data_IF_048740362397
#
_entry.id   IF_048740362397
#
_cell.length_a   1.000
_cell.length_b   1.000
_cell.length_c   1.000
_cell.angle_alpha   90.00
_cell.angle_beta   90.00
_cell.angle_gamma   90.00
#
_symmetry.space_group_name_H-M   'P 1'
#
loop_
_entity.id
_entity.type
_entity.pdbx_description
1 polymer ?
#
# COMPACT_ATOMS: atom_id res chain seq x y z
N UNK A 1 -42.23 -18.70 37.37
CA UNK A 1 -41.37 -17.62 37.70
C UNK A 1 -40.46 -17.76 36.29
N UNK A 2 -40.35 -16.66 35.63
CA UNK A 2 -39.66 -16.62 34.71
C UNK A 2 -37.91 -15.76 35.30
N UNK A 3 -36.94 -16.89 34.67
CA UNK A 3 -35.81 -16.24 35.02
C UNK A 3 -35.72 -15.35 33.89
N UNK A 4 -35.68 -13.59 34.36
CA UNK A 4 -34.45 -12.64 33.31
C UNK A 4 -33.37 -13.07 33.45
N UNK A 5 -32.77 -13.08 32.57
CA UNK A 5 -31.56 -12.82 31.95
C UNK A 5 -31.26 -11.49 31.72
N UNK A 6 -30.45 -10.45 32.24
CA UNK A 6 -29.71 -9.34 32.14
C UNK A 6 -28.90 -9.48 30.97
N UNK A 7 -28.61 -9.40 30.14
CA UNK A 7 -27.63 -9.01 29.26
C UNK A 7 -26.79 -8.03 28.96
N UNK A 8 -26.01 -7.97 29.82
CA UNK A 8 -25.18 -6.80 29.82
C UNK A 8 -24.75 -6.27 28.63
N UNK A 9 -24.87 -4.65 28.24
CA UNK A 9 -24.60 -4.43 26.99
C UNK A 9 -23.12 -4.39 27.17
N UNK A 10 -21.93 -5.22 27.38
CA UNK A 10 -20.80 -4.81 27.30
C UNK A 10 -20.61 -4.35 25.71
N UNK A 11 -19.77 -2.98 25.78
CA UNK A 11 -19.37 -1.97 24.51
C UNK A 11 -19.18 -2.79 24.14
N UNK A 12 -19.65 -3.32 22.93
CA UNK A 12 -19.14 -4.03 21.75
C UNK A 12 -18.00 -2.42 21.34
N UNK A 13 -16.68 -2.18 21.19
CA UNK A 13 -16.13 -0.86 21.05
C UNK A 13 -16.26 -1.17 19.61
N UNK A 14 -16.99 -0.71 18.47
CA UNK A 14 -17.30 -0.67 16.84
C UNK A 14 -15.94 -0.10 16.73
N UNK A 15 -15.00 -0.64 16.67
CA UNK A 15 -13.88 -0.46 15.50
C UNK A 15 -13.67 -0.38 14.26
N UNK A 16 -14.08 1.06 14.14
CA UNK A 16 -14.28 1.37 12.57
C UNK A 16 -13.13 0.62 11.95
N UNK A 17 -13.67 0.36 10.58
CA UNK A 17 -12.79 -0.16 10.15
C UNK A 17 -11.73 1.36 8.99
N UNK A 18 -10.24 0.62 9.27
CA UNK A 18 -9.24 1.42 8.74
C UNK A 18 -9.61 1.44 6.77
N UNK A 19 -9.35 2.78 6.68
CA UNK A 19 -9.74 3.15 5.19
C UNK A 19 -8.51 2.42 4.62
N UNK A 20 -8.67 1.80 3.62
CA UNK A 20 -7.59 0.57 3.02
C UNK A 20 -7.05 1.05 1.96
N UNK A 21 -5.78 1.78 1.92
CA UNK A 21 -5.42 2.98 0.72
C UNK A 21 -4.16 2.25 0.11
N UNK A 22 -4.11 2.21 -1.06
CA UNK A 22 -3.04 1.75 -1.79
C UNK A 22 -2.15 3.32 -3.12
N UNK A 23 -0.61 2.93 -2.89
CA UNK A 23 -0.03 4.17 -3.19
C UNK A 23 0.11 3.66 -5.19
N UNK A 24 0.03 4.72 -5.78
CA UNK A 24 0.69 4.09 -7.27
C UNK A 24 1.64 5.57 -7.50
N UNK A 25 3.40 4.53 -7.58
CA UNK A 25 4.52 5.53 -7.98
C UNK A 25 4.69 5.53 -9.57
N UNK A 26 4.81 6.40 -10.38
CA UNK A 26 5.58 6.13 -11.82
C UNK A 26 6.97 7.40 -11.60
N UNK A 27 8.05 5.96 -12.23
CA UNK A 27 9.27 7.15 -12.77
C UNK A 27 9.20 7.07 -14.17
N UNK A 28 9.73 8.05 -14.61
CA UNK A 28 9.38 8.96 -16.38
C UNK A 28 10.99 8.16 -16.55
N UNK A 29 11.97 8.27 -16.44
CA UNK A 29 12.99 7.52 -16.87
C UNK A 29 13.94 6.83 -16.16
N UNK A 30 14.75 5.86 -17.01
CA UNK A 30 15.56 4.81 -16.69
C UNK A 30 17.16 5.45 -15.61
N UNK A 31 16.82 6.42 -15.63
CA UNK A 31 18.24 7.18 -14.82
C UNK A 31 18.43 6.93 -13.37
N UNK A 32 19.84 6.78 -13.16
CA UNK A 32 20.02 6.05 -11.50
C UNK A 32 19.39 6.97 -10.45
N UNK A 33 19.93 8.46 -10.65
CA UNK A 33 19.65 9.17 -9.50
C UNK A 33 17.65 9.28 -9.72
N UNK A 34 16.88 8.71 -10.46
CA UNK A 34 15.59 8.48 -10.36
C UNK A 34 15.10 7.57 -9.78
N UNK A 35 16.11 6.15 -9.92
CA UNK A 35 15.87 5.19 -8.74
C UNK A 35 16.02 5.34 -7.68
N UNK A 36 17.03 6.65 -6.99
CA UNK A 36 17.07 6.86 -5.51
C UNK A 36 15.86 7.89 -5.43
N UNK A 37 15.14 8.42 -5.81
CA UNK A 37 14.10 9.09 -6.25
C UNK A 37 13.17 8.27 -5.97
N UNK A 38 12.71 7.58 -6.78
CA UNK A 38 11.62 5.98 -6.02
C UNK A 38 11.83 5.35 -4.97
N UNK A 39 12.87 4.84 -4.33
CA UNK A 39 12.84 4.71 -3.22
C UNK A 39 12.42 5.67 -2.17
N UNK A 40 12.72 7.02 -2.12
CA UNK A 40 12.68 7.94 -1.34
C UNK A 40 11.05 8.21 -1.26
N UNK A 41 10.37 8.25 -2.68
CA UNK A 41 9.12 8.59 -2.81
C UNK A 41 8.67 6.94 -2.02
N UNK A 42 8.92 5.69 -2.27
CA UNK A 42 8.03 5.07 -1.24
C UNK A 42 8.03 5.14 0.05
N UNK A 43 8.83 5.46 0.56
CA UNK A 43 9.52 5.72 2.18
C UNK A 43 8.46 6.78 2.28
N UNK A 44 8.53 7.81 1.67
CA UNK A 44 7.46 9.24 1.75
C UNK A 44 6.35 8.65 1.89
N UNK A 45 5.65 7.89 1.17
CA UNK A 45 4.25 7.83 0.89
C UNK A 45 3.74 6.73 1.90
N UNK A 46 5.20 5.34 2.30
CA UNK A 46 4.74 4.79 3.29
C UNK A 46 4.28 5.43 4.36
N UNK A 47 5.52 6.40 5.01
CA UNK A 47 5.37 6.94 6.62
C UNK A 47 4.17 8.04 6.37
N UNK A 48 3.93 8.57 5.47
CA UNK A 48 2.57 9.79 5.39
C UNK A 48 1.81 8.32 5.24
N UNK A 49 1.15 7.60 5.38
CA UNK A 49 0.05 6.67 5.22
C UNK A 49 0.12 6.08 6.50
N UNK A 50 1.57 5.59 7.18
CA UNK A 50 1.30 5.00 8.73
C UNK A 50 1.14 5.83 9.65
N UNK A 51 1.52 7.47 9.49
CA UNK A 51 0.91 8.56 10.10
C UNK A 51 -0.45 9.02 10.56
N UNK A 52 -0.87 8.26 9.73
CA UNK A 52 -2.75 8.02 9.74
C UNK A 52 -3.30 7.07 10.50
N UNK A 53 -3.57 6.92 11.99
CA UNK A 53 -4.50 5.42 12.27
C UNK A 53 -5.62 4.79 11.90
N UNK A 54 -6.28 6.03 11.25
CA UNK A 54 -7.61 5.95 10.24
C UNK A 54 -7.24 4.88 9.02
N UNK A 55 -6.00 5.00 8.44
CA UNK A 55 -5.26 4.31 7.11
C UNK A 55 -4.79 2.98 7.48
N UNK A 56 -5.23 2.60 6.49
CA UNK A 56 -4.33 1.30 6.66
C UNK A 56 -3.47 0.73 5.13
N UNK A 57 -2.79 0.98 4.93
CA UNK A 57 -1.41 0.28 3.74
C UNK A 57 -1.63 -0.60 3.48
N UNK A 58 -2.33 -1.34 2.04
CA UNK A 58 -2.45 -2.17 1.60
C UNK A 58 -1.35 -2.83 0.58
N UNK A 59 -0.97 -2.09 -0.65
CA UNK A 59 0.11 -2.11 -1.39
C UNK A 59 0.49 -1.36 -2.10
N UNK A 60 1.64 -1.02 -3.30
CA UNK A 60 2.67 -0.16 -3.47
C UNK A 60 2.80 -0.42 -4.87
N UNK A 61 1.97 -0.05 -6.16
CA UNK A 61 2.50 -0.34 -7.07
C UNK A 61 3.57 0.45 -7.91
N UNK A 62 4.31 0.15 -8.53
CA UNK A 62 5.17 1.19 -9.68
C UNK A 62 4.99 0.76 -10.38
N UNK A 63 5.56 1.24 -11.25
CA UNK A 63 5.62 1.25 -13.12
C UNK A 63 7.01 1.12 -13.15
N UNK A 64 7.20 -0.70 -13.55
CA UNK A 64 8.56 -0.35 -13.72
C UNK A 64 8.42 -0.04 -15.39
N UNK A 65 9.33 0.93 -15.67
CA UNK A 65 9.48 0.85 -17.46
C UNK A 65 9.64 -0.26 -18.01
N UNK A 66 8.96 -0.91 -18.90
CA UNK A 66 9.20 -2.36 -19.90
C UNK A 66 10.81 -2.13 -19.53
N UNK A 67 11.47 -3.18 -19.26
CA UNK A 67 12.84 -3.48 -19.98
C UNK A 67 12.21 -4.07 -21.23
N UNK A 68 12.63 -3.50 -22.52
CA UNK A 68 12.60 -4.05 -23.55
C UNK A 68 13.59 -4.79 -23.89
N UNK A 69 13.15 -6.07 -24.18
CA UNK A 69 14.32 -6.62 -25.03
C UNK A 69 15.65 -7.88 -24.52
N UNK A 70 15.68 -8.77 -24.70
CA UNK A 70 16.42 -9.70 -25.03
C UNK A 70 16.05 -10.14 -26.70
N UNK A 71 16.72 -9.05 -27.58
CA UNK A 71 16.67 -9.90 -28.55
C UNK A 71 17.21 -11.55 -28.96
N UNK A 72 16.17 -12.09 -29.15
CA UNK A 72 16.96 -13.56 -29.99
C UNK A 72 17.39 -12.95 -31.56
N UNK A 73 18.61 -12.60 -31.31
CA UNK A 73 19.47 -12.73 -32.77
C UNK A 73 20.40 -13.77 -32.33
N UNK A 74 19.83 -14.83 -32.18
CA UNK A 74 20.56 -15.93 -32.45
C UNK A 74 20.19 -16.97 -33.80
N UNK A 75 20.67 -16.03 -35.25
CA UNK A 75 21.13 -16.37 -36.25
C UNK A 75 22.47 -17.16 -36.06
N UNK A 76 22.80 -18.25 -36.19
CA UNK A 76 24.03 -19.16 -36.37
C UNK A 76 23.68 -20.39 -36.98
#
# INVERSE_FOLDING_TARGET
>A
MRKITTLDMTTFSVVKPKQKVAAYIRVSTSNEDQLISLEAQRRHYKTLIEKNDEWQLIDIYSTKVLQERKKTDDLN
#
